data_IF_630822035104
#
_entry.id   IF_630822035104
#
_cell.length_a   1.000
_cell.length_b   1.000
_cell.length_c   1.000
_cell.angle_alpha   90.00
_cell.angle_beta   90.00
_cell.angle_gamma   90.00
#
_symmetry.space_group_name_H-M   'P 1'
#
loop_
_entity.id
_entity.type
_entity.pdbx_description
1 polymer ?
#
# COMPACT_ATOMS: atom_id res chain seq x y z
N UNK A 1 18.16 61.43 7.70
CA UNK A 1 16.87 60.57 7.33
C UNK A 1 17.80 58.79 6.97
N UNK A 2 16.62 58.22 8.56
CA UNK A 2 16.21 56.86 7.98
C UNK A 2 16.70 55.90 7.20
N UNK A 3 17.10 54.42 7.78
CA UNK A 3 16.57 53.54 9.34
C UNK A 3 17.27 52.62 9.37
N UNK A 4 17.87 52.18 10.75
CA UNK A 4 18.12 50.93 10.90
C UNK A 4 17.13 49.94 10.16
N UNK A 5 17.51 48.65 9.71
CA UNK A 5 16.94 47.48 9.62
C UNK A 5 17.22 46.22 10.96
N UNK A 6 15.62 46.37 11.60
CA UNK A 6 15.38 45.67 12.22
C UNK A 6 15.22 43.88 12.21
N UNK A 7 16.11 42.78 11.58
CA UNK A 7 16.09 41.68 11.76
C UNK A 7 15.24 41.05 12.95
N UNK A 8 13.68 41.12 13.02
CA UNK A 8 13.27 39.98 13.52
C UNK A 8 13.14 38.82 13.00
N UNK A 9 13.95 37.86 13.65
CA UNK A 9 13.93 36.07 13.57
C UNK A 9 12.52 35.75 13.72
N UNK A 10 12.02 35.64 12.63
CA UNK A 10 10.42 35.03 12.43
C UNK A 10 10.52 33.23 12.76
N UNK A 11 10.36 33.01 14.23
CA UNK A 11 10.11 31.90 14.99
C UNK A 11 9.18 31.04 14.04
N UNK A 12 9.11 30.56 13.05
CA UNK A 12 7.86 29.56 12.38
C UNK A 12 7.61 28.83 13.55
N UNK A 13 7.26 28.55 14.96
CA UNK A 13 6.59 27.44 15.24
C UNK A 13 5.68 26.58 15.14
N UNK A 14 6.00 25.75 13.72
CA UNK A 14 5.26 24.66 13.59
C UNK A 14 4.78 23.88 14.27
N UNK A 15 3.58 24.32 14.27
CA UNK A 15 2.49 23.01 15.66
C UNK A 15 2.39 21.85 14.24
N UNK A 16 3.31 21.03 14.47
CA UNK A 16 3.21 19.57 13.92
C UNK A 16 2.04 18.95 14.30
N UNK A 17 1.11 18.54 14.08
CA UNK A 17 -0.05 17.31 14.60
C UNK A 17 0.81 16.39 13.93
N UNK A 18 1.58 15.70 15.11
CA UNK A 18 2.23 14.49 14.64
C UNK A 18 1.48 13.12 13.52
N UNK A 19 1.06 12.98 12.38
CA UNK A 19 1.52 12.45 11.88
C UNK A 19 3.02 12.35 11.28
N UNK A 20 3.59 10.70 11.39
CA UNK A 20 4.77 10.37 11.24
C UNK A 20 5.24 10.83 10.01
N UNK A 21 6.47 11.39 9.96
CA UNK A 21 6.43 11.73 8.40
C UNK A 21 6.93 10.48 7.41
N UNK A 22 7.36 10.36 6.37
CA UNK A 22 8.04 9.18 6.10
C UNK A 22 9.52 9.87 5.99
N UNK A 23 10.23 8.40 6.43
CA UNK A 23 11.65 8.82 6.81
C UNK A 23 12.37 7.96 5.68
N UNK A 24 13.25 8.71 4.98
CA UNK A 24 13.42 7.99 3.75
C UNK A 24 14.94 7.01 3.98
N UNK A 25 14.73 5.97 3.91
CA UNK A 25 16.11 5.33 4.23
C UNK A 25 17.95 6.19 3.46
N UNK A 26 18.63 5.47 4.13
CA UNK A 26 19.85 6.50 3.51
C UNK A 26 20.36 5.94 2.14
N UNK A 27 21.45 6.12 1.22
CA UNK A 27 22.04 5.94 0.37
C UNK A 27 22.42 4.50 -0.07
N UNK A 28 23.03 3.85 1.19
CA UNK A 28 23.65 2.82 1.00
C UNK A 28 23.00 1.26 1.18
N UNK A 29 22.70 0.85 0.69
CA UNK A 29 21.98 -0.64 0.46
C UNK A 29 21.59 -1.34 1.39
N UNK A 30 20.36 -1.89 2.34
CA UNK A 30 19.98 -2.19 3.54
C UNK A 30 20.28 -1.12 4.51
N UNK A 31 20.19 0.10 4.54
CA UNK A 31 19.41 1.25 4.81
C UNK A 31 18.09 1.18 5.21
N UNK A 32 17.35 1.68 6.29
CA UNK A 32 16.39 1.65 6.61
C UNK A 32 15.63 2.90 7.04
N UNK A 33 14.68 2.55 6.33
CA UNK A 33 13.21 3.81 6.72
C UNK A 33 12.32 3.68 7.10
N UNK A 34 11.02 4.81 7.89
CA UNK A 34 9.65 4.55 7.77
C UNK A 34 9.22 4.75 7.13
N UNK A 35 7.85 4.46 7.10
CA UNK A 35 6.59 5.53 6.31
C UNK A 35 5.37 4.86 7.05
N UNK A 36 4.31 5.96 7.73
CA UNK A 36 3.76 5.68 7.99
C UNK A 36 2.30 4.45 7.46
N UNK A 37 1.77 3.70 8.00
CA UNK A 37 0.76 3.43 7.31
C UNK A 37 -0.37 3.67 8.63
N UNK A 38 -1.47 4.58 8.46
CA UNK A 38 -2.35 4.83 9.32
C UNK A 38 -2.17 4.78 10.63
N UNK A 39 -2.50 3.72 11.47
CA UNK A 39 -1.85 4.08 13.06
C UNK A 39 -0.62 2.93 13.04
N UNK A 40 0.09 2.32 12.47
CA UNK A 40 1.22 1.97 12.34
C UNK A 40 2.54 2.32 11.76
N UNK A 41 3.25 1.84 12.13
CA UNK A 41 5.12 2.63 11.15
C UNK A 41 5.50 1.19 10.06
N UNK A 42 5.54 0.95 9.04
CA UNK A 42 6.05 0.12 8.48
C UNK A 42 7.54 0.65 8.57
N UNK A 43 8.47 -0.44 8.27
CA UNK A 43 10.05 -0.44 8.13
C UNK A 43 10.67 -0.12 7.10
N UNK A 44 11.03 0.42 5.95
CA UNK A 44 11.06 0.70 4.35
C UNK A 44 12.92 0.47 4.56
N UNK A 45 13.22 -0.29 3.09
CA UNK A 45 14.60 -0.43 3.52
C UNK A 45 15.03 -0.02 1.66
N UNK A 46 16.31 0.35 1.64
CA UNK A 46 16.79 0.71 0.16
C UNK A 46 17.69 -0.67 -0.40
N UNK A 47 17.14 -1.30 -1.52
CA UNK A 47 17.59 -2.11 -2.09
C UNK A 47 18.97 -1.56 -3.32
N UNK A 48 19.72 -2.83 -3.20
CA UNK A 48 20.78 -2.57 -4.50
C UNK A 48 20.76 -2.17 -5.63
N UNK A 49 19.75 -2.26 -6.00
CA UNK A 49 18.86 -1.15 -7.35
C UNK A 49 18.64 -0.07 -6.63
N UNK A 50 18.78 0.91 -5.86
CA UNK A 50 18.51 1.93 -5.52
C UNK A 50 16.97 2.52 -5.02
N UNK A 51 16.14 1.20 -5.11
CA UNK A 51 14.34 1.82 -5.02
C UNK A 51 14.44 1.07 -3.44
N UNK A 52 13.50 1.84 -2.72
CA UNK A 52 12.83 1.89 -1.28
C UNK A 52 11.80 0.78 -1.62
N UNK A 53 12.25 -0.06 -0.20
CA UNK A 53 11.13 -1.63 -0.66
C UNK A 53 10.33 -1.36 0.45
N UNK A 54 9.35 -1.90 1.48
CA UNK A 54 8.80 -2.64 2.40
C UNK A 54 9.84 -3.40 2.65
N UNK A 55 10.58 -3.56 3.84
CA UNK A 55 10.83 -4.68 4.98
C UNK A 55 10.70 -5.72 4.88
N UNK A 56 8.97 -6.05 4.95
CA UNK A 56 8.57 -6.97 5.13
C UNK A 56 6.98 -6.90 4.17
N UNK A 57 6.67 -8.04 3.76
CA UNK A 57 5.09 -7.75 2.75
C UNK A 57 3.77 -7.14 3.83
N UNK A 58 3.36 -6.27 2.84
CA UNK A 58 2.13 -5.85 3.66
C UNK A 58 1.14 -6.63 4.36
N UNK A 59 0.86 -6.42 5.46
CA UNK A 59 0.21 -7.49 6.24
C UNK A 59 0.76 -8.40 6.91
N UNK A 60 2.05 -8.63 6.66
CA UNK A 60 2.65 -9.41 7.19
C UNK A 60 2.93 -8.93 8.74
N UNK A 61 2.88 -10.58 9.63
CA UNK A 61 3.01 -9.98 11.01
C UNK A 61 4.77 -9.95 11.87
N UNK A 62 5.91 -10.51 10.73
CA UNK A 62 7.01 -10.80 10.60
C UNK A 62 8.06 -10.34 9.51
N UNK A 63 9.22 -10.07 9.61
CA UNK A 63 9.99 -9.85 8.09
C UNK A 63 10.21 -11.38 7.78
N UNK A 64 10.45 -11.48 7.08
CA UNK A 64 10.80 -13.20 6.30
C UNK A 64 12.02 -13.55 6.72
N UNK A 65 12.04 -14.92 7.32
CA UNK A 65 13.18 -15.16 8.07
C UNK A 65 13.84 -16.92 6.79
N UNK A 66 12.61 -17.11 5.81
CA UNK A 66 12.82 -18.73 5.03
C UNK A 66 11.57 -18.04 4.18
N UNK A 67 11.33 -18.88 3.18
CA UNK A 67 10.54 -18.64 1.87
C UNK A 67 9.40 -19.51 2.53
N UNK A 68 9.43 -20.48 3.67
CA UNK A 68 7.61 -20.88 3.91
C UNK A 68 7.48 -20.61 5.59
N UNK A 69 8.13 -19.50 5.77
CA UNK A 69 7.70 -18.45 6.88
C UNK A 69 6.04 -17.72 6.94
N UNK A 70 5.17 -18.84 6.89
CA UNK A 70 4.06 -18.08 6.94
C UNK A 70 3.35 -16.57 7.59
N UNK A 71 4.19 -16.38 8.55
CA UNK A 71 3.97 -15.16 9.69
C UNK A 71 4.91 -14.00 8.69
N UNK A 72 5.62 -13.99 7.47
CA UNK A 72 5.92 -13.05 6.82
C UNK A 72 5.42 -12.79 5.40
N UNK A 73 4.18 -14.03 5.11
CA UNK A 73 3.64 -13.83 3.93
C UNK A 73 2.97 -12.74 3.35
N UNK A 74 2.10 -11.88 4.54
CA UNK A 74 1.20 -10.89 4.34
C UNK A 74 0.39 -11.08 3.97
N UNK A 75 -0.71 -10.42 3.50
CA UNK A 75 -2.11 -10.57 2.91
C UNK A 75 -2.21 -10.22 1.46
N UNK A 76 -3.54 -10.49 1.00
CA UNK A 76 -3.88 -11.48 -0.42
C UNK A 76 -4.71 -9.68 -0.49
N UNK A 77 -4.00 -9.15 -1.55
CA UNK A 77 -4.98 -8.00 -2.57
C UNK A 77 -5.73 -7.74 -3.98
N UNK A 78 -7.36 -7.84 -3.50
CA UNK A 78 -7.66 -8.12 -4.96
C UNK A 78 -7.67 -6.53 -5.64
N UNK A 79 -7.86 -6.61 -7.01
CA UNK A 79 -8.23 -4.93 -7.47
C UNK A 79 -8.73 -4.31 -7.13
N UNK A 80 -9.17 -3.13 -7.04
CA UNK A 80 -9.88 -2.00 -7.13
C UNK A 80 -10.92 -2.24 -5.97
N UNK A 81 -10.20 -2.91 -4.54
CA UNK A 81 -10.73 -3.41 -3.49
C UNK A 81 -10.21 -2.79 -2.23
N UNK A 82 -10.63 -1.71 -1.30
CA UNK A 82 -10.09 -1.52 0.00
C UNK A 82 -9.75 -2.98 0.51
N UNK A 83 -8.95 -2.83 1.70
CA UNK A 83 -8.70 -3.59 2.76
C UNK A 83 -9.64 -3.56 3.65
N UNK A 84 -10.83 -4.33 3.59
CA UNK A 84 -12.06 -4.65 4.47
C UNK A 84 -12.37 -5.91 5.03
N UNK A 85 -10.68 -6.30 5.29
CA UNK A 85 -10.47 -7.65 6.11
C UNK A 85 -10.47 -9.23 4.91
N UNK A 86 -11.16 -8.77 3.95
CA UNK A 86 -11.30 -9.69 2.75
C UNK A 86 -9.39 -10.12 2.43
N UNK A 87 -8.88 -9.54 2.84
CA UNK A 87 -7.18 -9.94 2.08
C UNK A 87 -6.98 -10.91 2.98
N UNK A 88 -7.57 -11.24 4.20
CA UNK A 88 -6.55 -11.94 4.98
C UNK A 88 -6.65 -13.45 4.61
N UNK A 89 -5.48 -13.81 4.74
CA UNK A 89 -5.39 -15.47 4.02
C UNK A 89 -6.08 -16.36 4.41
N UNK A 90 -6.90 -16.24 5.72
CA UNK A 90 -7.71 -16.88 6.36
C UNK A 90 -8.99 -16.82 5.83
N UNK A 91 -9.71 -15.74 4.84
CA UNK A 91 -10.94 -15.40 4.80
C UNK A 91 -11.44 -16.54 3.78
N UNK A 92 -12.32 -16.91 3.75
CA UNK A 92 -13.25 -17.65 2.83
C UNK A 92 -13.11 -17.52 1.59
N UNK A 93 -12.97 -18.32 0.47
CA UNK A 93 -13.20 -18.03 -1.09
C UNK A 93 -14.09 -18.37 -1.53
N UNK A 94 -14.47 -17.58 -2.93
CA UNK A 94 -15.30 -17.67 -3.81
C UNK A 94 -14.91 -17.74 -5.24
N UNK A 95 -15.41 -18.62 -5.85
CA UNK A 95 -15.23 -18.80 -7.26
C UNK A 95 -16.07 -17.98 -7.91
N UNK A 96 -15.27 -17.01 -8.95
CA UNK A 96 -16.14 -15.88 -9.96
C UNK A 96 -15.64 -16.63 -11.26
N UNK A 97 -16.61 -16.47 -12.23
CA UNK A 97 -15.90 -17.22 -13.70
C UNK A 97 -16.46 -15.92 -14.81
N UNK A 98 -16.72 -14.85 -14.19
CA UNK A 98 -16.49 -13.74 -15.02
C UNK A 98 -16.05 -12.15 -14.53
N UNK A 99 -14.75 -11.97 -14.18
CA UNK A 99 -14.94 -10.45 -13.75
C UNK A 99 -14.29 -9.79 -15.05
N UNK A 100 -14.32 -10.26 -15.84
CA UNK A 100 -13.65 -9.97 -17.46
C UNK A 100 -14.29 -8.76 -18.20
N UNK A 101 -14.86 -7.84 -17.51
CA UNK A 101 -15.43 -6.65 -18.30
C UNK A 101 -15.04 -5.58 -17.79
N UNK A 102 -13.84 -5.08 -17.13
CA UNK A 102 -13.77 -3.54 -16.78
C UNK A 102 -14.37 -2.94 -15.30
N UNK A 103 -14.18 -3.72 -14.43
CA UNK A 103 -14.76 -3.77 -13.03
C UNK A 103 -15.00 -4.62 -11.90
N UNK A 104 -13.62 -4.53 -10.93
CA UNK A 104 -13.79 -5.14 -9.73
C UNK A 104 -14.53 -4.43 -8.43
N UNK A 105 -15.21 -2.92 -9.32
CA UNK A 105 -16.64 -2.51 -8.40
C UNK A 105 -17.60 -3.64 -8.07
N UNK A 106 -17.74 -4.31 -9.15
CA UNK A 106 -18.78 -5.37 -8.81
C UNK A 106 -18.32 -6.45 -7.88
N UNK A 107 -16.87 -6.35 -7.07
CA UNK A 107 -16.94 -7.05 -5.90
C UNK A 107 -17.10 -6.19 -4.74
N UNK A 108 -18.89 -6.32 -4.45
CA UNK A 108 -19.65 -5.54 -3.57
C UNK A 108 -18.73 -5.37 -2.39
N UNK A 109 -18.67 -4.03 -1.48
CA UNK A 109 -18.18 -3.95 -0.49
C UNK A 109 -18.93 -4.08 0.80
N UNK A 110 -17.84 -4.88 1.79
CA UNK A 110 -18.98 -5.73 2.57
C UNK A 110 -18.40 -7.17 2.51
N UNK A 111 -18.02 -7.58 1.17
CA UNK A 111 -18.28 -9.54 1.06
C UNK A 111 -16.95 -9.59 2.07
N UNK A 112 -17.29 -10.85 2.69
CA UNK A 112 -15.86 -11.03 3.67
C UNK A 112 -15.17 -12.04 2.74
N UNK A 113 -15.54 -12.47 1.60
CA UNK A 113 -14.70 -13.29 0.22
C UNK A 113 -13.64 -12.78 0.28
N UNK A 114 -12.58 -14.00 -0.42
CA UNK A 114 -11.60 -13.09 -1.33
C UNK A 114 -11.78 -13.82 -2.18
N UNK A 115 -12.49 -13.59 -3.41
CA UNK A 115 -12.72 -14.28 -4.85
C UNK A 115 -11.50 -14.50 -5.50
N UNK A 116 -11.66 -15.84 -5.91
CA UNK A 116 -10.68 -16.64 -6.76
C UNK A 116 -11.41 -16.94 -8.21
N UNK A 117 -10.75 -16.99 -9.46
CA UNK A 117 -11.25 -16.85 -10.89
C UNK A 117 -10.90 -18.53 -11.20
N UNK A 118 -12.10 -18.74 -11.57
CA UNK A 118 -12.09 -20.60 -12.25
C UNK A 118 -10.63 -20.50 -12.79
N UNK A 119 -10.62 -19.52 -13.65
CA UNK A 119 -8.84 -19.92 -14.96
C UNK A 119 -8.38 -18.02 -14.16
N UNK A 120 -6.82 -18.02 -14.12
CA UNK A 120 -5.99 -16.68 -13.68
C UNK A 120 -6.63 -15.69 -14.90
N UNK A 121 -6.89 -16.05 -16.05
CA UNK A 121 -7.68 -14.84 -16.85
C UNK A 121 -9.02 -14.30 -16.37
N UNK A 122 -9.91 -14.99 -15.96
CA UNK A 122 -11.42 -14.40 -15.41
C UNK A 122 -11.38 -13.67 -14.64
N UNK A 123 -10.16 -13.40 -13.49
CA UNK A 123 -10.32 -12.26 -12.80
C UNK A 123 -9.87 -10.98 -13.10
N UNK A 124 -9.07 -10.70 -14.00
CA UNK A 124 -8.90 -9.38 -14.99
C UNK A 124 -8.01 -10.28 -16.44
N UNK A 125 -9.47 -10.12 -16.92
CA UNK A 125 -8.67 -9.92 -18.28
C UNK A 125 -8.62 -8.82 -19.57
N UNK A 126 -8.71 -7.74 -18.94
CA UNK A 126 -8.36 -6.04 -19.21
C UNK A 126 -7.50 -5.33 -19.49
N UNK A 127 -6.07 -5.94 -18.48
CA UNK A 127 -5.22 -5.40 -17.49
C UNK A 127 -4.41 -5.48 -18.46
N UNK A 128 -3.79 -4.18 -18.34
CA UNK A 128 -2.19 -3.19 -19.06
C UNK A 128 -1.44 -2.83 -18.21
N UNK A 129 -0.20 -3.37 -18.33
CA UNK A 129 1.37 -2.53 -17.76
C UNK A 129 1.03 -0.69 -17.68
N UNK A 130 -0.20 -0.15 -17.77
CA UNK A 130 -0.43 0.97 -18.16
C UNK A 130 -1.16 1.43 -16.60
N UNK A 131 -1.98 0.34 -15.82
CA UNK A 131 -2.93 -0.05 -14.83
C UNK A 131 -1.72 0.30 -13.55
N UNK A 132 -2.32 1.02 -12.80
CA UNK A 132 -1.78 1.30 -11.67
C UNK A 132 -2.49 1.26 -10.05
N UNK A 133 -1.84 0.88 -9.17
CA UNK A 133 -2.63 1.70 -7.82
C UNK A 133 -2.23 3.05 -7.42
N UNK A 134 -3.61 3.46 -7.04
CA UNK A 134 -3.02 4.61 -6.84
C UNK A 134 -4.82 5.85 -7.15
N UNK A 135 -5.89 5.24 -6.95
CA UNK A 135 -7.25 5.47 -6.97
C UNK A 135 -7.69 5.76 -5.47
N UNK A 136 -8.35 6.30 -5.19
CA UNK A 136 -8.96 6.95 -3.84
C UNK A 136 -10.48 6.35 -4.12
N UNK A 137 -10.98 5.80 -5.35
CA UNK A 137 -12.28 4.61 -5.79
C UNK A 137 -11.26 4.14 -7.35
N UNK A 138 -11.88 2.51 -7.35
CA UNK A 138 -11.41 2.09 -8.24
C UNK A 138 -11.98 2.22 -9.38
N UNK A 139 -11.48 2.39 -10.87
CA UNK A 139 -11.88 2.29 -12.09
C UNK A 139 -11.23 0.75 -12.82
N UNK A 140 -11.30 1.05 -14.00
CA UNK A 140 -11.37 -0.13 -14.67
C UNK A 140 -9.56 0.08 -14.98
N UNK A 141 -9.05 0.69 -14.80
CA UNK A 141 -7.53 0.95 -15.21
C UNK A 141 -6.41 1.59 -13.74
N UNK A 142 -7.48 2.26 -12.69
CA UNK A 142 -7.05 2.44 -11.34
C UNK A 142 -7.25 1.59 -10.01
N UNK A 143 -6.05 0.94 -9.74
CA UNK A 143 -7.00 0.06 -8.67
C UNK A 143 -6.50 0.83 -7.47
N UNK A 144 -7.47 0.40 -5.94
CA UNK A 144 -7.51 1.30 -4.99
C UNK A 144 -6.08 1.08 -4.40
N UNK A 145 -5.06 1.94 -3.84
CA UNK A 145 -3.53 1.44 -3.43
C UNK A 145 -4.30 0.72 -2.12
N UNK A 146 -3.35 -0.34 -1.46
CA UNK A 146 -3.82 -0.99 -0.75
C UNK A 146 -2.75 -0.23 0.73
N UNK A 147 -1.75 0.94 0.30
CA UNK A 147 -1.04 1.16 1.21
C UNK A 147 -1.96 2.90 1.57
N UNK A 148 -2.98 3.00 0.78
CA UNK A 148 -3.64 4.39 1.39
C UNK A 148 -4.72 4.06 1.76
N UNK A 149 -5.58 3.07 2.01
CA UNK A 149 -6.36 2.74 2.99
C UNK A 149 -6.92 2.26 4.52
N UNK A 150 -6.21 2.91 5.06
CA UNK A 150 -5.52 2.66 6.96
C UNK A 150 -5.59 4.28 7.37
#
# INVERSE_FOLDING_TARGET
>A
MKAPLLLLPLSFTFCLSASAQEVVPGETPGSTGAVPYGTATLVTVRATDGNVWLQQNLGAAQVGISMEDVAAFGDLYQWGRWDDGHALRTSATANVSTLSSSNPLGLGTGSPFFFIGANPADWWGAGTDADFWGGTSATATKGIDPCAGI
#
